data_IF_408421070137
#
_entry.id   IF_408421070137
#
_cell.length_a   1.000
_cell.length_b   1.000
_cell.length_c   1.000
_cell.angle_alpha   90.00
_cell.angle_beta   90.00
_cell.angle_gamma   90.00
#
_symmetry.space_group_name_H-M   'P 1'
#
loop_
_entity.id
_entity.type
_entity.pdbx_description
1 polymer ?
#
# COMPACT_ATOMS: atom_id res chain seq x y z
N UNK A 1 -20.20 1.97 1.70
CA UNK A 1 -19.82 1.34 0.92
C UNK A 1 -19.86 0.05 0.23
N UNK A 2 -19.11 -1.00 0.79
CA UNK A 2 -19.39 -2.04 0.46
C UNK A 2 -21.14 -2.43 0.08
N UNK A 3 -21.89 -2.39 0.81
CA UNK A 3 -23.67 -2.22 -0.35
C UNK A 3 -23.56 -1.86 -1.45
N UNK A 4 -23.10 -0.35 -1.97
CA UNK A 4 -23.07 -0.14 -3.05
C UNK A 4 -22.31 -0.24 -4.05
N UNK A 5 -20.99 -0.89 -3.48
CA UNK A 5 -19.97 -2.44 -4.63
C UNK A 5 -20.68 -2.70 -4.96
N UNK A 6 -22.08 -3.68 -3.99
CA UNK A 6 -22.51 -4.94 -4.40
C UNK A 6 -23.57 -4.88 -5.58
N UNK A 7 -24.39 -3.35 -5.52
CA UNK A 7 -25.01 -2.73 -5.95
C UNK A 7 -24.71 -2.55 -7.19
N UNK A 8 -23.88 -1.82 -7.71
CA UNK A 8 -23.06 -1.11 -8.66
C UNK A 8 -22.09 -2.27 -9.50
N UNK A 9 -21.62 -3.07 -8.35
CA UNK A 9 -20.74 -4.60 -9.36
C UNK A 9 -19.55 -3.66 -10.16
N UNK A 10 -18.96 -2.63 -9.56
CA UNK A 10 -17.79 -2.08 -10.95
C UNK A 10 -16.32 -2.73 -10.79
N UNK A 11 -16.40 -4.02 -10.74
CA UNK A 11 -15.57 -4.82 -10.83
C UNK A 11 -15.71 -5.57 -12.33
N UNK A 12 -13.92 -5.63 -12.59
CA UNK A 12 -13.54 -5.87 -14.01
C UNK A 12 -13.03 -4.75 -15.00
N UNK A 13 -12.17 -5.32 -15.96
CA UNK A 13 -11.64 -4.19 -17.12
C UNK A 13 -12.69 -4.34 -18.51
N UNK A 14 -13.47 -3.73 -19.04
CA UNK A 14 -13.85 -3.36 -20.31
C UNK A 14 -13.16 -3.70 -21.32
N UNK A 15 -13.06 -4.61 -22.12
CA UNK A 15 -12.13 -4.95 -23.47
C UNK A 15 -11.38 -3.78 -24.21
N UNK A 16 -12.65 -2.68 -24.42
CA UNK A 16 -12.27 -1.30 -25.09
C UNK A 16 -11.19 0.20 -24.32
N UNK A 17 -11.27 -0.73 -22.36
CA UNK A 17 -10.73 0.66 -21.85
C UNK A 17 -9.39 0.94 -22.23
N UNK A 18 -9.42 2.12 -22.75
CA UNK A 18 -8.11 2.58 -22.24
C UNK A 18 -7.70 3.47 -21.30
N UNK A 19 -6.27 3.86 -21.33
CA UNK A 19 -6.34 4.46 -19.54
C UNK A 19 -5.14 5.05 -19.65
N UNK A 20 -4.94 6.43 -19.90
CA UNK A 20 -3.77 7.53 -20.10
C UNK A 20 -3.59 7.23 -18.80
N UNK A 21 -2.00 7.13 -19.04
CA UNK A 21 -1.17 7.84 -18.03
C UNK A 21 -0.15 8.79 -18.56
N UNK A 22 -0.32 10.11 -17.71
CA UNK A 22 0.36 11.38 -18.13
C UNK A 22 1.20 11.52 -16.71
N UNK A 23 2.40 11.44 -17.29
CA UNK A 23 3.82 11.39 -16.30
C UNK A 23 4.35 12.76 -16.49
N UNK A 24 4.47 13.98 -15.60
CA UNK A 24 5.28 15.57 -15.30
C UNK A 24 6.32 15.33 -13.96
N UNK A 25 7.50 14.74 -14.34
CA UNK A 25 8.16 14.41 -13.49
C UNK A 25 9.36 15.84 -13.41
N UNK A 26 8.29 17.24 -13.50
CA UNK A 26 8.98 18.46 -13.33
C UNK A 26 9.22 18.52 -11.45
N UNK A 27 10.57 19.36 -11.24
CA UNK A 27 10.17 19.63 -10.03
C UNK A 27 10.00 20.45 -9.16
N UNK A 28 8.69 19.85 -8.28
CA UNK A 28 8.23 20.87 -7.12
C UNK A 28 8.91 21.64 -6.64
N UNK A 29 8.78 23.04 -6.67
CA UNK A 29 9.47 23.64 -5.61
C UNK A 29 9.29 23.23 -4.25
N UNK A 30 10.19 23.21 -3.09
CA UNK A 30 9.93 23.23 -1.64
C UNK A 30 8.88 24.03 -0.83
N UNK A 31 8.67 24.98 -1.29
CA UNK A 31 7.92 26.23 -0.83
C UNK A 31 6.08 26.40 -1.18
N UNK A 32 6.18 25.57 -2.15
CA UNK A 32 4.53 25.46 -2.51
C UNK A 32 4.36 23.93 -1.81
N UNK A 33 3.31 24.57 -1.27
CA UNK A 33 2.35 23.33 -0.27
C UNK A 33 2.86 21.50 -0.95
N UNK A 34 3.25 21.19 -0.49
CA UNK A 34 3.24 19.34 -0.78
C UNK A 34 2.75 18.67 0.32
N UNK A 35 1.60 17.60 0.01
CA UNK A 35 1.50 16.77 1.32
C UNK A 35 2.57 16.13 1.41
N UNK A 36 2.98 15.76 2.78
CA UNK A 36 4.25 14.98 2.95
C UNK A 36 3.30 14.01 4.20
N UNK A 37 3.97 12.54 3.84
CA UNK A 37 4.21 11.75 4.70
C UNK A 37 3.94 11.73 6.10
N UNK A 38 3.31 11.53 6.98
CA UNK A 38 3.18 12.26 8.82
C UNK A 38 4.21 10.62 8.97
N UNK A 39 5.03 11.44 10.50
CA UNK A 39 5.55 10.10 11.23
C UNK A 39 4.66 8.44 11.05
N UNK A 40 5.26 7.90 11.06
CA UNK A 40 4.53 6.50 11.07
C UNK A 40 4.23 5.93 12.16
N UNK A 41 3.39 5.36 13.15
CA UNK A 41 2.55 5.28 14.63
C UNK A 41 3.41 4.72 15.21
N UNK A 42 3.50 4.56 16.78
CA UNK A 42 4.65 4.53 17.15
C UNK A 42 4.95 3.28 17.54
N UNK A 43 3.56 2.55 17.55
CA UNK A 43 3.01 0.78 17.04
C UNK A 43 3.98 0.08 16.30
N UNK A 44 3.93 0.94 15.00
CA UNK A 44 5.47 0.44 14.04
C UNK A 44 6.47 -0.10 14.29
N UNK A 45 7.14 0.97 15.02
CA UNK A 45 8.59 0.46 15.51
C UNK A 45 8.46 -0.30 16.44
N UNK A 46 8.13 -0.59 17.29
CA UNK A 46 7.16 -1.52 18.71
C UNK A 46 7.45 -2.51 17.96
N UNK A 47 6.58 -2.88 17.17
CA UNK A 47 6.65 -4.34 16.22
C UNK A 47 7.49 -4.28 15.37
N UNK A 48 8.24 -3.51 14.92
CA UNK A 48 9.46 -3.90 14.36
C UNK A 48 10.45 -4.11 15.08
N UNK A 49 10.67 -3.84 16.21
CA UNK A 49 11.78 -4.11 17.50
C UNK A 49 11.65 -5.57 17.68
N UNK A 50 10.23 -5.75 18.22
CA UNK A 50 10.03 -7.11 18.43
C UNK A 50 10.39 -7.72 17.70
N UNK A 51 10.30 -7.97 16.44
CA UNK A 51 10.17 -8.61 15.31
C UNK A 51 12.06 -8.74 15.30
N UNK A 52 12.49 -8.14 15.20
CA UNK A 52 13.99 -8.03 15.69
C UNK A 52 15.12 -8.52 16.53
N UNK A 53 13.91 -8.69 17.76
CA UNK A 53 14.85 -9.51 18.92
C UNK A 53 14.33 -10.63 19.00
N UNK A 54 13.52 -10.99 18.43
CA UNK A 54 12.63 -12.25 18.74
C UNK A 54 13.16 -13.16 17.70
N UNK A 55 14.33 -14.29 17.39
CA UNK A 55 14.72 -14.78 16.68
C UNK A 55 13.48 -16.06 15.79
N UNK A 56 12.43 -16.15 17.09
CA UNK A 56 11.00 -16.86 16.63
C UNK A 56 10.72 -16.34 15.36
N UNK A 57 10.45 -15.02 15.41
CA UNK A 57 10.19 -14.47 14.72
C UNK A 57 10.28 -13.55 13.51
N UNK A 58 11.77 -13.93 13.18
CA UNK A 58 12.43 -13.87 11.80
C UNK A 58 12.22 -14.81 11.47
N UNK A 59 10.77 -15.11 10.03
CA UNK A 59 10.65 -16.02 9.64
C UNK A 59 11.65 -16.34 8.21
N UNK A 60 12.15 -17.52 8.89
CA UNK A 60 13.30 -18.33 7.66
C UNK A 60 12.22 -19.10 6.98
N UNK A 61 10.77 -19.40 6.75
CA UNK A 61 10.50 -20.28 6.30
C UNK A 61 9.59 -19.78 5.40
N UNK A 62 9.58 -20.45 4.01
CA UNK A 62 8.42 -19.76 2.89
C UNK A 62 6.65 -20.22 3.03
N UNK A 63 6.21 -19.44 2.69
CA UNK A 63 4.98 -19.78 2.78
C UNK A 63 4.39 -21.19 2.26
N UNK A 64 4.27 -22.13 2.82
CA UNK A 64 3.65 -23.41 2.99
C UNK A 64 2.01 -22.85 2.02
N UNK A 65 1.82 -22.99 0.90
CA UNK A 65 1.02 -22.78 -0.03
C UNK A 65 0.32 -24.46 0.24
N UNK A 66 -0.58 -24.96 0.65
CA UNK A 66 -1.33 -26.48 0.84
C UNK A 66 -2.05 -26.62 -0.50
N UNK A 67 -2.03 -27.02 -1.29
CA UNK A 67 -2.59 -27.30 -2.70
C UNK A 67 -4.30 -28.37 -2.07
#
# INVERSE_FOLDING_TARGET
>A
LIAKMIEWDPWGVPDDYECEVIEDDTQIPKHVPQHRPVALPEEFFKTLDAVKSDPALQGDSPPQVKA
#
